data_IF_575149453445
#
_entry.id   IF_575149453445
#
_cell.length_a   1.000
_cell.length_b   1.000
_cell.length_c   1.000
_cell.angle_alpha   90.00
_cell.angle_beta   90.00
_cell.angle_gamma   90.00
#
_symmetry.space_group_name_H-M   'P 1'
#
loop_
_entity.id
_entity.type
_entity.pdbx_description
1 polymer ?
#
# COMPACT_ATOMS: atom_id res chain seq x y z
N UNK A 1 -2.53 16.04 4.72
CA UNK A 1 -2.73 14.56 5.10
C UNK A 1 -1.17 13.99 4.57
N UNK A 2 -0.64 13.40 5.18
CA UNK A 2 0.29 13.08 5.03
C UNK A 2 0.33 11.21 4.77
N UNK A 3 1.50 10.68 3.71
CA UNK A 3 1.40 9.27 3.71
C UNK A 3 1.29 8.38 5.11
N UNK A 4 2.45 8.45 5.89
CA UNK A 4 2.08 7.62 6.67
C UNK A 4 1.26 7.98 7.70
N UNK A 5 -0.04 8.75 7.86
CA UNK A 5 -1.09 8.60 8.61
C UNK A 5 -1.99 8.20 7.50
N UNK A 6 -2.19 7.89 6.58
CA UNK A 6 -3.35 6.97 5.76
C UNK A 6 -2.48 5.68 5.93
N UNK A 7 -1.77 5.49 5.98
CA UNK A 7 -1.00 3.96 5.86
C UNK A 7 -1.04 3.62 7.14
N UNK A 8 -0.89 4.13 8.51
CA UNK A 8 -0.62 3.62 9.68
C UNK A 8 -2.12 3.22 10.04
N UNK A 9 -3.25 3.86 9.64
CA UNK A 9 -4.43 3.69 10.41
C UNK A 9 -5.07 2.00 9.37
N UNK A 10 -4.55 1.72 8.67
CA UNK A 10 -4.75 0.61 7.83
C UNK A 10 -4.30 -0.65 8.24
N UNK A 11 -2.93 -0.05 9.07
CA UNK A 11 -2.15 -2.09 9.12
C UNK A 11 -1.70 -1.76 10.38
N UNK A 12 -1.60 -0.22 11.62
CA UNK A 12 -1.38 -0.59 12.54
C UNK A 12 -0.04 -0.23 12.64
N UNK A 13 0.61 0.31 11.65
CA UNK A 13 2.30 0.73 11.86
C UNK A 13 2.63 1.54 12.80
N UNK A 14 3.29 2.21 12.85
CA UNK A 14 3.66 3.24 13.83
C UNK A 14 4.01 4.31 12.94
N UNK A 15 3.44 5.90 13.32
CA UNK A 15 3.19 6.74 12.67
C UNK A 15 4.28 8.07 12.44
N UNK A 16 5.48 7.55 12.96
CA UNK A 16 6.57 8.44 13.06
C UNK A 16 7.90 7.68 12.43
N UNK A 17 7.86 7.02 11.33
CA UNK A 17 8.89 6.12 10.50
C UNK A 17 8.91 7.04 9.46
N UNK A 18 10.51 6.90 9.32
CA UNK A 18 10.97 7.42 7.90
C UNK A 18 9.93 6.93 7.03
N UNK A 19 10.85 7.37 5.37
CA UNK A 19 10.03 6.38 4.26
C UNK A 19 10.50 5.54 4.01
N UNK A 20 11.85 5.36 4.02
CA UNK A 20 12.39 3.51 4.02
C UNK A 20 11.83 3.16 5.02
N UNK A 21 11.63 3.18 6.56
CA UNK A 21 10.99 2.39 7.00
C UNK A 21 9.72 2.30 7.31
N UNK A 22 8.95 3.29 6.57
CA UNK A 22 7.47 2.66 5.99
C UNK A 22 7.45 1.66 5.44
N UNK A 23 8.89 1.95 4.46
CA UNK A 23 8.27 1.01 3.04
C UNK A 23 8.97 -0.48 3.89
N UNK A 24 9.75 -0.69 4.24
CA UNK A 24 10.30 -1.99 4.70
C UNK A 24 9.06 -2.25 5.43
N UNK A 25 8.12 -1.47 6.65
CA UNK A 25 6.95 -2.27 7.53
C UNK A 25 5.79 -2.67 6.58
N UNK A 26 5.77 -1.95 5.24
CA UNK A 26 4.69 -2.41 4.41
C UNK A 26 5.09 -3.75 3.77
N UNK A 27 6.18 -4.05 3.35
CA UNK A 27 6.63 -5.52 2.60
C UNK A 27 6.39 -6.48 4.05
N UNK A 28 7.13 -5.74 4.87
CA UNK A 28 6.76 -7.31 6.28
C UNK A 28 4.97 -7.35 6.35
N UNK A 29 4.18 -6.44 5.91
CA UNK A 29 2.68 -6.43 6.66
C UNK A 29 1.75 -6.95 5.08
N UNK A 30 2.89 -6.84 4.16
CA UNK A 30 2.01 -7.43 2.76
C UNK A 30 2.68 -9.17 2.85
N UNK A 31 3.72 -9.11 3.23
CA UNK A 31 4.33 -10.62 3.21
C UNK A 31 3.78 -11.37 4.46
N UNK A 32 3.30 -10.72 5.40
CA UNK A 32 2.32 -11.68 6.24
C UNK A 32 1.53 -11.86 6.25
N UNK A 33 0.42 -10.95 4.88
CA UNK A 33 -0.96 -10.77 4.45
C UNK A 33 -1.07 -12.09 3.35
N UNK A 34 -0.07 -11.97 2.52
CA UNK A 34 0.47 -13.55 1.28
C UNK A 34 0.07 -14.56 2.04
N UNK A 35 1.08 -14.97 3.15
CA UNK A 35 1.18 -16.09 3.70
C UNK A 35 0.16 -16.23 4.59
N UNK A 36 -0.46 -15.56 5.70
CA UNK A 36 -1.62 -15.63 6.67
C UNK A 36 -3.35 -15.06 6.28
N UNK A 37 -3.23 -14.04 5.72
CA UNK A 37 -4.72 -13.51 5.46
C UNK A 37 -4.70 -13.38 3.99
N UNK A 38 -4.29 -13.81 3.18
CA UNK A 38 -5.20 -13.72 1.66
C UNK A 38 -6.40 -13.03 1.38
N UNK A 39 -7.16 -13.05 2.03
CA UNK A 39 -8.65 -12.55 1.79
C UNK A 39 -8.62 -10.70 2.01
N UNK A 40 -7.72 -10.61 3.16
CA UNK A 40 -7.69 -9.35 3.77
C UNK A 40 -6.74 -8.76 3.15
N UNK A 41 -5.72 -9.20 2.77
CA UNK A 41 -5.13 -8.33 1.35
C UNK A 41 -5.98 -7.93 0.08
N UNK A 42 -6.30 -8.73 -0.82
CA UNK A 42 -7.41 -8.22 -1.63
C UNK A 42 -8.38 -7.04 -1.04
N UNK A 43 -9.12 -7.03 0.45
CA UNK A 43 -9.60 -5.91 0.43
C UNK A 43 -9.35 -4.68 0.93
N UNK A 44 -7.51 -5.07 1.17
CA UNK A 44 -7.20 -4.02 1.13
C UNK A 44 -6.52 -3.12 -0.11
N UNK A 45 -6.40 -3.78 -1.23
CA UNK A 45 -5.80 -3.41 -2.13
C UNK A 45 -6.65 -3.18 -3.07
N UNK A 46 -8.12 -3.52 -2.99
CA UNK A 46 -9.48 -3.15 -3.94
C UNK A 46 -9.93 -1.78 -3.32
N UNK A 47 -9.20 -1.32 -1.51
CA UNK A 47 -9.99 -0.06 -1.28
C UNK A 47 -8.92 1.02 -1.45
N UNK A 48 -7.25 0.86 -1.92
CA UNK A 48 -6.73 1.58 -2.53
C UNK A 48 -7.05 1.58 -4.09
N UNK A 49 -7.90 0.68 -4.55
CA UNK A 49 -7.53 0.76 -6.58
C UNK A 49 -6.50 0.38 -6.91
N UNK A 50 -5.88 -0.77 -5.75
CA UNK A 50 -4.89 -2.00 -6.84
C UNK A 50 -5.92 -2.72 -7.74
N UNK A 51 -5.28 -2.74 -8.71
CA UNK A 51 -6.20 -4.07 -9.83
C UNK A 51 -5.65 -4.99 -9.52
N UNK A 52 -6.86 -6.31 -8.94
CA UNK A 52 -7.29 -7.42 -8.72
C UNK A 52 -6.33 -8.18 -10.12
N UNK A 53 -6.46 -8.12 -11.30
CA UNK A 53 -5.91 -9.15 -12.19
C UNK A 53 -4.38 -8.75 -11.93
N UNK A 54 -4.09 -7.90 -12.31
CA UNK A 54 -2.33 -7.28 -11.75
C UNK A 54 -2.06 -8.09 -10.37
N UNK A 55 -3.12 -7.67 -9.36
CA UNK A 55 -2.30 -8.26 -8.00
C UNK A 55 -2.04 -10.19 -8.22
N UNK A 56 -2.94 -10.90 -8.75
CA UNK A 56 -3.52 -12.31 -9.34
C UNK A 56 -2.26 -12.89 -9.93
N UNK A 57 -1.99 -11.72 -11.19
CA UNK A 57 -0.84 -12.20 -12.00
C UNK A 57 0.51 -12.02 -10.70
N UNK A 58 1.16 -10.68 -10.33
CA UNK A 58 2.36 -10.79 -8.76
C UNK A 58 2.42 -12.07 -8.09
N UNK A 59 1.47 -12.20 -7.83
CA UNK A 59 0.93 -13.26 -7.12
C UNK A 59 1.54 -14.68 -7.31
N UNK A 60 1.18 -15.47 -8.47
CA UNK A 60 1.56 -16.13 -9.57
C UNK A 60 2.94 -16.26 -10.37
N UNK A 61 3.54 -15.32 -10.26
CA UNK A 61 4.73 -14.83 -11.03
C UNK A 61 5.78 -14.68 -10.07
N UNK A 62 5.79 -14.90 -8.99
CA UNK A 62 6.71 -13.88 -7.95
C UNK A 62 6.63 -14.70 -6.34
N UNK A 63 7.86 -15.59 -6.23
CA UNK A 63 8.35 -16.15 -4.94
C UNK A 63 7.71 -15.15 -3.64
N UNK A 64 7.25 -15.31 -2.41
CA UNK A 64 6.23 -14.47 -1.60
C UNK A 64 7.15 -13.16 -1.27
N UNK A 65 8.37 -13.33 -1.02
CA UNK A 65 9.20 -11.96 -0.73
C UNK A 65 8.87 -10.67 -1.54
N UNK A 66 9.68 -11.56 -3.01
CA UNK A 66 9.13 -10.71 -3.88
C UNK A 66 8.28 -9.64 -4.51
N UNK A 67 7.18 -10.89 -4.70
CA UNK A 67 5.42 -10.67 -4.63
C UNK A 67 5.30 -9.15 -3.65
N UNK A 68 5.75 -9.29 -2.31
CA UNK A 68 5.56 -8.61 -1.14
C UNK A 68 6.07 -7.18 -1.60
N UNK A 69 7.41 -7.09 -1.90
CA UNK A 69 7.85 -5.57 -2.17
C UNK A 69 6.82 -5.14 -3.24
N UNK A 70 6.99 -6.01 -4.43
CA UNK A 70 6.00 -5.14 -5.73
C UNK A 70 4.57 -4.31 -5.54
N UNK A 71 4.01 -5.01 -4.38
CA UNK A 71 2.60 -4.72 -3.45
C UNK A 71 2.24 -3.82 -2.43
N UNK A 72 3.99 -3.74 -1.71
CA UNK A 72 4.00 -2.69 -0.83
C UNK A 72 4.08 -1.25 -1.88
N UNK A 73 5.22 -1.22 -3.12
CA UNK A 73 5.18 -0.22 -4.07
C UNK A 73 4.41 0.24 -4.52
N UNK A 74 3.65 -0.81 -5.53
CA UNK A 74 1.95 -0.36 -5.83
C UNK A 74 1.21 0.32 -4.97
N UNK A 75 1.53 -0.12 -3.85
CA UNK A 75 0.06 0.51 -2.96
C UNK A 75 0.63 1.74 -2.46
N UNK A 76 2.18 1.85 -1.92
CA UNK A 76 2.59 3.54 -1.97
C UNK A 76 2.28 4.58 -2.58
N UNK A 77 2.66 3.83 -3.89
CA UNK A 77 2.99 4.74 -5.30
C UNK A 77 1.35 5.16 -5.64
N UNK A 78 0.39 4.30 -5.34
CA UNK A 78 -1.41 4.74 -5.13
C UNK A 78 -1.82 5.29 -3.94
N UNK A 79 -1.43 5.29 -2.59
CA UNK A 79 -1.34 6.63 -1.85
C UNK A 79 -0.74 7.65 -2.01
N UNK A 80 0.33 7.68 -2.60
CA UNK A 80 1.31 8.97 -3.03
C UNK A 80 -0.03 9.66 -4.19
N UNK A 81 -0.23 9.07 -5.00
CA UNK A 81 -1.06 9.71 -6.27
C UNK A 81 -2.20 10.31 -5.77
N UNK A 82 -2.87 9.73 -4.79
CA UNK A 82 -3.98 10.35 -4.16
C UNK A 82 -3.93 11.72 -2.99
N UNK A 83 -2.66 11.61 -2.56
CA UNK A 83 -2.14 12.72 -2.05
C UNK A 83 -2.39 14.04 -2.85
N UNK A 84 -1.63 13.90 -3.54
CA UNK A 84 -1.12 14.41 -4.79
C UNK A 84 -2.27 14.96 -5.53
N UNK A 85 -3.16 14.50 -6.02
CA UNK A 85 -4.64 14.41 -6.04
C UNK A 85 -5.35 15.61 -5.45
N UNK A 86 -5.56 15.07 -3.95
CA UNK A 86 -5.85 16.30 -3.54
C UNK A 86 -5.41 17.81 -3.00
N UNK A 87 -3.82 17.38 -3.13
CA UNK A 87 -3.02 18.87 -3.36
C UNK A 87 -3.86 19.77 -4.17
N UNK A 88 -3.71 18.96 -5.18
CA UNK A 88 -4.10 19.78 -6.19
C UNK A 88 -5.42 20.26 -6.19
N UNK A 89 -6.53 19.31 -5.92
CA UNK A 89 -8.27 19.87 -5.84
C UNK A 89 -8.14 20.99 -5.06
N UNK A 90 -7.51 21.01 -3.74
CA UNK A 90 -7.63 21.62 -2.12
C UNK A 90 -7.19 23.15 -2.74
N UNK A 91 -6.08 23.43 -3.16
CA UNK A 91 -5.53 24.16 -3.97
C UNK A 91 -6.56 25.32 -4.85
N UNK A 92 -7.38 24.59 -5.12
CA UNK A 92 -8.37 25.01 -6.55
C UNK A 92 -9.57 26.18 -6.02
N UNK A 93 -9.85 26.07 -5.28
CA UNK A 93 -10.76 26.61 -3.85
C UNK A 93 -9.67 28.17 -3.88
N UNK A 94 -10.28 29.12 -4.98
CA UNK A 94 -10.16 30.51 -4.90
C UNK A 94 -11.44 30.96 -6.10
#
# INVERSE_FOLDING_TARGET
MSLISIISKDFDIPDDLSENQLRDAMVDAFAYLIDNDFPKLIQILYKADVDQYKLKELLETVEGSSSAEVIADAYIARQMAKIETWKKYSQKKD
#
